data_IF_754665848362
#
_entry.id   IF_754665848362
#
_cell.length_a   1.000
_cell.length_b   1.000
_cell.length_c   1.000
_cell.angle_alpha   90.00
_cell.angle_beta   90.00
_cell.angle_gamma   90.00
#
_symmetry.space_group_name_H-M   'P 1'
#
loop_
_entity.id
_entity.type
_entity.pdbx_description
1 polymer ?
#
# COMPACT_ATOMS: atom_id res chain seq x y z
N UNK A 1 -18.51 3.99 10.72
CA UNK A 1 -18.01 5.52 10.97
C UNK A 1 -16.36 5.98 10.90
N UNK A 2 -15.54 4.75 11.50
CA UNK A 2 -14.39 4.51 11.24
C UNK A 2 -13.81 5.08 9.61
N UNK A 3 -14.39 4.35 8.55
CA UNK A 3 -14.11 4.69 7.19
C UNK A 3 -13.91 6.35 6.78
N UNK A 4 -15.18 7.01 7.55
CA UNK A 4 -15.17 8.18 7.64
C UNK A 4 -14.33 8.80 7.52
N UNK A 5 -13.91 8.85 8.90
CA UNK A 5 -12.37 9.31 9.79
C UNK A 5 -11.36 9.14 9.40
N UNK A 6 -10.89 8.21 8.62
CA UNK A 6 -10.22 7.80 7.46
C UNK A 6 -9.98 8.47 6.31
N UNK A 7 -11.36 8.98 5.63
CA UNK A 7 -11.24 9.30 4.43
C UNK A 7 -11.30 10.64 4.48
N UNK A 8 -11.57 11.16 6.16
CA UNK A 8 -11.66 12.38 6.42
C UNK A 8 -9.79 12.97 6.33
N UNK A 9 -9.04 12.23 6.88
CA UNK A 9 -7.43 12.57 7.43
C UNK A 9 -6.61 12.43 5.72
N UNK A 10 -7.32 11.15 4.81
CA UNK A 10 -6.45 10.87 3.38
C UNK A 10 -6.71 11.93 2.15
N UNK A 11 -7.84 11.45 2.24
CA UNK A 11 -9.09 12.46 0.81
C UNK A 11 -10.32 11.24 0.56
N UNK A 12 -10.57 11.88 -0.50
CA UNK A 12 -11.92 11.45 -1.32
C UNK A 12 -11.70 9.76 -1.88
N UNK A 13 -12.47 9.18 -1.46
CA UNK A 13 -12.38 7.67 -2.08
C UNK A 13 -12.74 6.46 -0.84
N UNK A 14 -13.07 5.30 -1.05
CA UNK A 14 -13.06 4.45 -0.05
C UNK A 14 -12.55 3.78 0.98
N UNK A 15 -12.88 2.94 1.91
CA UNK A 15 -11.88 1.88 2.88
C UNK A 15 -12.45 0.69 3.13
N UNK A 16 -11.84 -0.26 2.54
CA UNK A 16 -11.65 -1.59 3.10
C UNK A 16 -11.21 -2.21 4.25
N UNK A 17 -11.55 -2.82 4.92
CA UNK A 17 -11.00 -3.36 6.08
C UNK A 17 -10.24 -4.87 6.07
N UNK A 18 -9.35 -4.95 6.74
CA UNK A 18 -8.69 -6.31 6.95
C UNK A 18 -8.33 -6.54 8.52
N UNK A 19 -7.16 -7.78 8.97
CA UNK A 19 -6.86 -8.36 10.07
C UNK A 19 -5.46 -7.43 10.46
N UNK A 20 -4.94 -7.44 9.63
CA UNK A 20 -3.40 -7.45 9.39
C UNK A 20 -2.74 -6.48 8.48
N UNK A 21 -1.85 -5.93 8.62
CA UNK A 21 -1.32 -5.46 6.84
C UNK A 21 -0.40 -6.45 6.03
N UNK A 22 0.04 -7.30 6.22
CA UNK A 22 -0.05 -8.28 4.56
C UNK A 22 -1.07 -8.43 4.65
N UNK A 23 -2.65 -8.75 5.24
CA UNK A 23 -4.21 -8.58 4.58
C UNK A 23 -4.27 -7.01 3.64
N UNK A 24 -3.43 -5.98 4.39
CA UNK A 24 -3.76 -4.66 3.53
C UNK A 24 -2.70 -4.99 2.14
N UNK A 25 -1.67 -5.40 2.55
CA UNK A 25 -0.92 -5.13 1.40
C UNK A 25 -1.48 -5.90 -0.11
N UNK A 26 -1.98 -7.56 0.27
CA UNK A 26 -2.61 -8.52 -0.71
C UNK A 26 -3.80 -7.36 -0.90
N UNK A 27 -4.19 -6.62 -0.25
CA UNK A 27 -5.65 -5.99 -0.98
C UNK A 27 -4.95 -5.18 -2.22
N UNK A 28 -3.75 -4.52 -1.49
CA UNK A 28 -3.27 -3.31 -2.67
C UNK A 28 -2.52 -4.23 -3.61
N UNK A 29 -1.91 -5.14 -3.84
CA UNK A 29 -1.41 -6.19 -5.16
C UNK A 29 -2.79 -6.75 -5.87
N UNK A 30 -3.78 -7.57 -5.16
CA UNK A 30 -5.21 -7.53 -5.89
C UNK A 30 -6.08 -6.64 -6.68
N UNK A 31 -6.04 -5.00 -6.09
CA UNK A 31 -6.35 -3.63 -6.77
C UNK A 31 -5.49 -3.92 -7.63
N UNK A 32 -4.44 -3.80 -8.06
CA UNK A 32 -3.73 -3.64 -9.35
C UNK A 32 -4.06 -4.26 -10.62
N UNK A 33 -3.43 -5.88 -9.44
CA UNK A 33 -3.95 -6.93 -10.75
C UNK A 33 -5.30 -6.75 -11.25
N UNK A 34 -6.29 -6.37 -10.78
CA UNK A 34 -7.92 -6.11 -10.78
C UNK A 34 -8.02 -4.98 -11.92
N UNK A 35 -7.71 -4.03 -11.28
CA UNK A 35 -6.90 -2.94 -12.78
C UNK A 35 -6.59 -3.20 -13.65
N UNK A 36 -5.24 -4.10 -13.70
CA UNK A 36 -4.62 -4.61 -14.96
C UNK A 36 -5.35 -5.14 -15.89
N UNK A 37 -6.10 -6.25 -15.10
CA UNK A 37 -7.15 -7.11 -16.04
C UNK A 37 -8.42 -6.56 -16.69
N UNK A 38 -9.09 -5.44 -16.17
CA UNK A 38 -9.95 -4.86 -16.74
C UNK A 38 -9.69 -4.13 -18.43
N UNK A 39 -10.14 -4.49 -19.13
CA UNK A 39 -10.31 -3.70 -20.37
C UNK A 39 -9.68 -4.42 -21.70
N UNK A 40 -9.89 -3.86 -22.86
CA UNK A 40 -8.65 -4.21 -23.98
C UNK A 40 -7.11 -4.72 -23.72
N UNK A 41 -7.27 -3.96 -22.78
CA UNK A 41 -5.30 -3.09 -22.63
C UNK A 41 -4.91 -4.53 -21.80
N UNK A 42 -5.45 -5.43 -21.77
CA UNK A 42 -5.57 -6.53 -20.60
C UNK A 42 -3.94 -7.15 -20.67
N UNK A 43 -3.45 -7.67 -19.59
CA UNK A 43 -2.50 -8.34 -18.43
C UNK A 43 -1.14 -7.83 -18.14
N UNK A 44 -1.38 -6.11 -17.89
CA UNK A 44 -0.27 -5.93 -17.19
C UNK A 44 -0.43 -6.21 -15.72
N UNK A 45 0.83 -7.09 -15.20
CA UNK A 45 0.33 -7.26 -13.68
C UNK A 45 1.62 -7.12 -13.10
N UNK A 46 2.67 -6.51 -13.80
CA UNK A 46 4.31 -6.23 -13.29
C UNK A 46 3.81 -5.22 -12.11
N UNK A 47 4.54 -5.34 -11.02
CA UNK A 47 4.78 -4.73 -9.99
C UNK A 47 6.39 -4.42 -9.73
N UNK A 48 6.22 -2.91 -10.06
CA UNK A 48 7.72 -2.39 -9.14
C UNK A 48 7.76 -1.94 -8.10
N UNK A 49 8.86 -2.54 -7.07
CA UNK A 49 8.43 -2.52 -5.58
C UNK A 49 10.24 -2.05 -5.62
N UNK A 50 10.38 -1.02 -4.27
CA UNK A 50 11.45 -0.32 -3.55
C UNK A 50 12.51 -1.84 -3.13
N UNK A 51 13.51 -1.76 -3.89
CA UNK A 51 14.40 -3.18 -2.89
C UNK A 51 14.61 -2.62 -1.22
N UNK A 52 14.78 -3.84 -0.39
CA UNK A 52 14.58 -3.21 1.12
C UNK A 52 13.49 -3.43 1.85
N UNK A 53 12.57 -3.20 0.88
CA UNK A 53 11.22 -2.86 1.46
C UNK A 53 10.31 -4.54 2.00
N UNK A 54 9.73 -4.19 2.97
CA UNK A 54 8.92 -5.54 3.62
C UNK A 54 7.44 -5.29 3.80
N UNK A 55 6.78 -6.17 3.08
CA UNK A 55 5.23 -6.21 3.03
C UNK A 55 4.22 -7.04 3.45
N UNK A 56 4.99 -8.13 3.96
CA UNK A 56 4.44 -9.08 5.43
C UNK A 56 4.88 -10.70 4.61
N UNK A 57 4.29 -11.43 4.98
CA UNK A 57 4.62 -12.35 5.22
C UNK A 57 3.66 -13.68 4.08
N UNK A 58 2.22 -13.26 4.03
CA UNK A 58 1.40 -13.92 2.95
C UNK A 58 2.40 -14.25 1.57
N UNK A 59 2.12 -14.84 0.95
CA UNK A 59 2.79 -15.33 -0.70
C UNK A 59 2.93 -14.42 -1.21
N UNK A 60 1.51 -13.42 -1.59
CA UNK A 60 1.50 -12.05 -2.42
C UNK A 60 2.74 -11.02 -2.04
N UNK A 61 2.68 -10.74 -0.45
CA UNK A 61 3.46 -9.94 0.58
C UNK A 61 4.23 -10.13 0.17
N UNK A 62 5.10 -11.28 0.53
CA UNK A 62 5.96 -11.90 0.73
C UNK A 62 7.11 -11.98 -0.60
N UNK A 63 6.22 -11.71 -1.94
CA UNK A 63 6.97 -11.64 -3.66
C UNK A 63 6.97 -10.35 -3.53
N UNK A 64 6.59 -9.36 -3.20
CA UNK A 64 6.60 -7.76 -3.07
C UNK A 64 8.17 -7.59 -2.29
N UNK A 65 8.43 -8.62 -1.22
CA UNK A 65 9.26 -8.31 -0.37
C UNK A 65 10.72 -8.85 -0.72
N UNK A 66 11.91 -8.20 -0.82
CA UNK A 66 13.11 -8.54 -1.47
C UNK A 66 14.04 -9.58 -0.94
N UNK A 67 14.46 -9.45 0.69
CA UNK A 67 15.12 -10.16 1.79
C UNK A 67 15.01 -11.53 1.21
N UNK A 68 16.02 -12.18 0.46
CA UNK A 68 16.40 -13.71 0.61
C UNK A 68 16.50 -14.69 1.85
N UNK A 69 16.54 -13.86 2.90
CA UNK A 69 16.20 -14.31 4.44
C UNK A 69 14.81 -14.42 4.67
N UNK A 70 13.48 -13.57 4.05
CA UNK A 70 12.15 -13.82 4.26
C UNK A 70 12.12 -14.93 2.99
N UNK A 71 12.40 -15.13 2.08
CA UNK A 71 11.77 -15.74 0.68
C UNK A 71 12.34 -17.09 0.27
N UNK A 72 13.37 -17.72 1.48
CA UNK A 72 14.18 -18.92 1.13
C UNK A 72 13.27 -19.87 1.75
N UNK A 73 12.92 -20.86 1.24
CA UNK A 73 11.61 -22.00 1.42
C UNK A 73 10.79 -21.69 0.84
N UNK A 74 10.43 -20.79 0.18
CA UNK A 74 8.32 -20.66 -0.04
C UNK A 74 8.56 -20.58 -1.62
N UNK A 75 9.42 -20.68 -2.15
CA UNK A 75 9.24 -20.91 -3.53
C UNK A 75 8.63 -22.00 -4.38
N UNK A 76 7.88 -21.26 -5.30
CA UNK A 76 8.14 -20.36 -6.11
C UNK A 76 7.09 -19.41 -5.96
N UNK A 77 7.58 -17.95 -5.77
CA UNK A 77 7.01 -16.69 -5.59
C UNK A 77 5.78 -16.26 -7.02
N UNK A 78 5.01 -15.28 -6.22
CA UNK A 78 4.27 -14.68 -7.18
C UNK A 78 5.24 -13.81 -8.36
N UNK A 79 4.59 -13.79 -9.44
CA UNK A 79 5.18 -12.75 -10.51
C UNK A 79 4.21 -12.06 -11.19
N UNK A 80 4.89 -10.91 -12.01
CA UNK A 80 6.30 -10.53 -11.96
C UNK A 80 6.07 -9.12 -11.09
N UNK A 81 7.33 -8.90 -10.32
CA UNK A 81 8.15 -8.26 -9.71
C UNK A 81 9.16 -7.81 -9.99
N UNK A 82 9.03 -6.23 -10.13
CA UNK A 82 10.46 -6.10 -10.47
C UNK A 82 11.29 -4.89 -9.13
N UNK A 83 12.52 -4.78 -8.93
CA UNK A 83 13.06 -4.47 -7.65
C UNK A 83 13.89 -3.76 -8.13
N UNK A 84 13.66 -1.99 -7.55
CA UNK A 84 14.34 -1.09 -7.64
C UNK A 84 15.10 -0.32 -6.99
N UNK A 85 16.30 0.74 -6.69
CA UNK A 85 16.95 1.26 -5.07
C UNK A 85 15.84 2.18 -4.85
N UNK A 86 15.39 2.14 -3.47
CA UNK A 86 15.09 3.43 -3.00
C UNK A 86 15.67 4.60 -3.17
N UNK A 87 14.68 5.71 -3.78
CA UNK A 87 15.18 7.17 -4.08
C UNK A 87 16.34 7.28 -5.35
N UNK A 88 16.08 6.28 -6.28
CA UNK A 88 17.21 6.06 -7.50
C UNK A 88 15.83 6.15 -8.74
N UNK A 89 15.26 7.48 -8.86
CA UNK A 89 14.04 7.82 -9.84
C UNK A 89 13.94 7.15 -11.12
N UNK A 90 15.65 7.10 -11.91
CA UNK A 90 16.34 6.29 -13.03
C UNK A 90 15.94 5.14 -13.45
N UNK A 91 16.22 4.02 -12.08
CA UNK A 91 16.01 3.26 -11.85
C UNK A 91 14.50 2.52 -12.08
N UNK A 92 13.66 3.60 -11.19
CA UNK A 92 12.17 2.96 -11.21
C UNK A 92 11.97 3.34 -12.70
N UNK A 93 12.11 4.67 -13.18
CA UNK A 93 11.69 4.97 -14.80
C UNK A 93 11.66 3.63 -15.77
N UNK A 94 13.35 3.72 -15.60
CA UNK A 94 13.28 2.28 -16.21
C UNK A 94 12.91 0.76 -16.11
N UNK A 95 12.56 0.81 -14.68
CA UNK A 95 11.57 -0.48 -14.52
C UNK A 95 10.00 -0.49 -14.89
N UNK A 96 9.83 0.92 -14.90
CA UNK A 96 8.53 1.11 -15.20
C UNK A 96 8.04 0.80 -16.82
N UNK A 97 7.46 -0.48 -17.29
CA UNK A 97 7.62 -0.69 -18.99
C UNK A 97 5.95 -0.47 -19.59
N UNK A 98 5.70 -1.07 -20.32
CA UNK A 98 4.11 -1.58 -20.91
C UNK A 98 3.10 -2.53 -19.88
N UNK A 99 3.86 -3.69 -19.33
CA UNK A 99 3.41 -4.39 -18.23
C UNK A 99 3.14 -4.23 -17.21
N UNK A 100 3.54 -2.76 -16.70
CA UNK A 100 3.60 -2.54 -15.07
C UNK A 100 2.32 -1.92 -14.86
N UNK A 101 1.66 -2.30 -13.81
CA UNK A 101 0.41 -2.07 -13.37
C UNK A 101 0.21 -1.02 -12.40
N UNK A 102 1.64 -0.85 -11.34
CA UNK A 102 1.68 -0.63 -10.14
C UNK A 102 3.08 -0.43 -9.54
N UNK A 103 3.14 0.61 -8.96
CA UNK A 103 4.55 0.57 -8.34
C UNK A 103 4.03 0.70 -6.63
N UNK A 104 5.19 0.27 -5.68
CA UNK A 104 4.85 -0.31 -4.59
C UNK A 104 5.72 0.11 -3.97
N UNK A 105 5.52 1.15 -2.49
CA UNK A 105 6.36 2.14 -2.02
C UNK A 105 6.24 1.48 -0.82
N UNK A 106 7.09 2.05 0.32
CA UNK A 106 7.09 2.44 1.99
C UNK A 106 7.56 3.68 2.03
N UNK A 107 6.91 4.67 2.56
CA UNK A 107 7.19 6.04 2.62
C UNK A 107 8.51 6.06 4.11
N UNK A 108 8.60 4.90 4.62
CA UNK A 108 10.06 4.92 5.01
C UNK A 108 9.73 3.18 5.87
N UNK A 109 11.00 2.74 4.46
CA UNK A 109 11.42 1.17 5.08
C UNK A 109 12.04 1.40 6.48
N UNK A 110 11.30 0.80 7.77
CA UNK A 110 11.11 0.15 8.90
C UNK A 110 12.07 -0.93 9.31
N UNK A 111 11.77 -2.09 8.63
CA UNK A 111 12.12 -3.24 8.21
C UNK A 111 13.71 -3.07 7.50
N UNK A 112 13.53 -2.27 6.54
CA UNK A 112 14.79 -1.95 5.71
C UNK A 112 16.11 -1.33 6.60
N UNK A 113 15.72 -0.72 7.13
CA UNK A 113 17.08 0.32 8.22
C UNK A 113 16.44 1.62 8.21
N UNK A 114 15.83 1.64 8.59
CA UNK A 114 14.49 3.02 8.43
C UNK A 114 15.10 4.25 7.59
N UNK A 115 15.32 3.56 6.74
CA UNK A 115 15.38 4.46 5.45
C UNK A 115 14.06 5.48 4.78
N UNK A 116 14.65 7.14 4.70
CA UNK A 116 13.19 7.44 4.30
C UNK A 116 13.01 8.03 2.61
N UNK A 117 11.52 7.95 1.80
CA UNK A 117 11.53 7.64 0.52
C UNK A 117 11.56 9.35 0.54
N UNK A 118 12.13 10.36 0.05
CA UNK A 118 12.73 11.46 0.04
C UNK A 118 11.55 11.68 -1.01
N UNK A 119 10.78 13.61 -0.03
CA UNK A 119 9.87 13.95 -0.97
C UNK A 119 9.51 13.88 -2.29
N UNK A 120 11.00 14.89 -2.66
CA UNK A 120 11.15 14.86 -4.48
C UNK A 120 11.12 13.30 -5.17
N UNK A 121 11.92 12.43 -4.33
CA UNK A 121 11.15 10.90 -5.25
C UNK A 121 9.99 10.81 -5.09
N UNK A 122 9.06 10.89 -4.34
CA UNK A 122 7.81 10.42 -4.38
C UNK A 122 7.08 10.92 -5.19
N UNK A 123 7.22 12.77 -5.44
CA UNK A 123 6.93 13.62 -6.44
C UNK A 123 6.92 13.35 -7.71
N UNK A 124 8.08 12.83 -8.04
CA UNK A 124 8.75 12.40 -9.39
C UNK A 124 7.80 10.82 -9.60
N UNK A 125 7.85 10.00 -8.84
CA UNK A 125 7.60 8.55 -9.57
C UNK A 125 5.73 8.49 -9.45
N UNK A 126 5.12 9.85 -8.58
CA UNK A 126 4.15 9.97 -8.83
C UNK A 126 3.35 10.66 -9.80
N UNK A 127 4.28 11.55 -10.33
CA UNK A 127 3.85 12.50 -11.60
C UNK A 127 4.16 11.29 -12.38
N UNK A 128 5.44 10.24 -12.66
CA UNK A 128 5.65 9.20 -13.53
C UNK A 128 4.56 8.38 -13.86
N UNK A 129 3.69 7.65 -12.52
CA UNK A 129 2.96 6.97 -12.39
C UNK A 129 1.62 7.24 -13.22
N UNK A 130 1.35 8.76 -13.16
CA UNK A 130 0.36 9.38 -13.27
C UNK A 130 0.07 9.36 -14.81
N UNK A 131 1.43 9.59 -15.69
CA UNK A 131 1.65 9.53 -16.96
C UNK A 131 1.59 8.76 -17.56
N UNK A 132 2.35 7.88 -16.93
CA UNK A 132 2.24 6.23 -17.69
C UNK A 132 0.94 5.51 -17.56
N UNK A 133 -0.16 5.93 -16.91
CA UNK A 133 -1.08 5.12 -16.07
C UNK A 133 -0.97 3.67 -15.41
N UNK A 134 0.21 3.92 -14.54
CA UNK A 134 0.45 3.06 -13.58
C UNK A 134 -0.12 3.38 -12.18
N UNK A 135 -0.29 2.74 -11.26
CA UNK A 135 -0.95 2.99 -9.79
C UNK A 135 0.11 3.01 -9.09
N UNK A 136 0.16 4.26 -7.99
CA UNK A 136 1.44 4.45 -6.97
C UNK A 136 0.41 3.95 -6.22
N UNK A 137 0.74 2.83 -5.15
CA UNK A 137 0.81 2.23 -4.15
C UNK A 137 1.22 2.08 -2.91
N UNK A 138 0.97 2.89 -1.63
CA UNK A 138 1.85 3.42 -0.34
C UNK A 138 1.59 2.26 1.04
N UNK A 139 2.61 1.39 1.00
CA UNK A 139 2.61 0.74 2.24
C UNK A 139 2.92 1.60 3.08
N UNK A 140 1.83 2.23 3.80
CA UNK A 140 1.69 2.89 5.24
C UNK A 140 1.77 1.89 5.84
N UNK A 141 1.72 0.83 6.84
CA UNK A 141 1.71 0.03 7.84
C UNK A 141 2.57 0.14 8.74
N UNK A 142 3.89 0.21 9.03
CA UNK A 142 4.64 0.99 9.62
C UNK A 142 4.97 2.57 9.80
N UNK A 143 4.89 3.17 8.81
CA UNK A 143 4.93 4.74 9.05
C UNK A 143 4.06 5.68 9.05
N UNK A 144 3.00 4.89 8.90
CA UNK A 144 1.54 5.34 9.00
C UNK A 144 1.22 5.79 10.64
N UNK A 145 -0.22 6.33 10.23
CA UNK A 145 -1.41 6.58 11.92
C UNK A 145 -0.19 7.19 12.91
N UNK A 146 0.21 8.07 12.54
CA UNK A 146 0.83 9.48 13.01
C UNK A 146 2.09 8.79 14.05
N UNK A 147 2.90 8.36 13.11
CA UNK A 147 4.27 7.71 13.36
C UNK A 147 5.82 8.24 13.15
N UNK A 148 5.30 9.04 12.16
CA UNK A 148 6.19 10.18 11.45
C UNK A 148 6.02 11.88 11.92
N UNK A 149 4.94 12.04 12.63
CA UNK A 149 4.50 13.15 12.86
C UNK A 149 2.80 13.93 12.25
N UNK A 150 3.22 13.12 10.85
CA UNK A 150 1.92 13.29 10.16
C UNK A 150 0.73 12.27 10.11
N UNK A 151 -0.24 12.16 9.71
CA UNK A 151 -0.98 11.17 10.19
C UNK A 151 -0.63 9.96 8.83
N UNK A 152 -0.46 10.12 7.76
CA UNK A 152 0.43 9.19 7.02
C UNK A 152 1.84 9.67 6.55
N UNK A 153 3.12 8.85 6.38
CA UNK A 153 4.38 9.28 6.17
C UNK A 153 4.78 9.74 4.80
N UNK A 154 4.00 9.24 4.21
CA UNK A 154 3.79 10.35 2.57
C UNK A 154 3.23 11.60 2.06
N UNK A 155 2.13 12.34 3.55
CA UNK A 155 1.75 13.22 3.21
C UNK A 155 3.05 14.70 3.09
N UNK A 156 4.20 14.45 3.72
CA UNK A 156 4.69 15.48 3.61
C UNK A 156 4.92 15.68 1.84
N UNK A 157 5.32 14.40 1.20
CA UNK A 157 5.55 14.85 0.03
C UNK A 157 4.31 15.65 -0.96
N UNK A 158 3.38 15.89 -0.18
CA UNK A 158 2.03 16.47 -0.81
C UNK A 158 1.40 15.76 -2.52
N UNK A 159 1.88 14.64 -2.23
CA UNK A 159 1.05 13.76 -3.38
C UNK A 159 0.07 13.22 -3.43
N UNK A 160 -0.93 12.55 -4.21
CA UNK A 160 -2.03 11.37 -3.76
C UNK A 160 -1.84 10.18 -4.47
N UNK A 161 -1.47 9.43 -3.66
CA UNK A 161 -1.23 7.99 -4.04
C UNK A 161 -2.94 7.53 -4.57
N UNK A 162 -2.72 6.51 -5.44
CA UNK A 162 -3.96 5.42 -6.00
C UNK A 162 -4.51 4.32 -4.65
N UNK A 163 -3.79 4.10 -3.83
CA UNK A 163 -4.45 3.37 -2.87
C UNK A 163 -3.12 3.75 -1.47
N UNK A 164 -3.63 3.07 -0.18
CA UNK A 164 -2.69 3.22 0.55
C UNK A 164 -3.06 2.00 1.58
N UNK A 165 -1.86 1.28 2.30
CA UNK A 165 -2.00 0.07 3.27
C UNK A 165 -1.68 0.58 4.41
N UNK A 166 -2.67 0.50 5.69
CA UNK A 166 -2.78 1.02 6.71
C UNK A 166 -2.64 -0.58 7.92
N UNK A 167 -2.05 -0.63 9.24
CA UNK A 167 -2.19 -1.14 10.53
C UNK A 167 -1.54 -1.01 11.58
N UNK A 168 -0.94 -1.70 12.29
CA UNK A 168 -0.27 -1.48 13.58
C UNK A 168 -0.95 -0.27 14.22
N UNK A 169 0.12 0.72 14.32
CA UNK A 169 -0.52 1.67 14.70
C UNK A 169 -1.97 1.99 14.97
N UNK A 170 -2.41 1.70 13.93
CA UNK A 170 -4.51 1.67 12.99
C UNK A 170 -5.05 0.83 14.83
N UNK A 171 -4.92 0.26 15.13
CA UNK A 171 -5.55 -0.47 16.36
C UNK A 171 -4.66 -0.32 17.49
N UNK A 172 -3.59 0.63 17.46
CA UNK A 172 -2.90 0.52 19.17
C UNK A 172 -2.83 -0.89 19.64
N UNK A 173 -2.82 -1.79 19.40
CA UNK A 173 -2.14 -3.00 19.75
C UNK A 173 -3.29 -4.14 19.09
N UNK A 174 -4.29 -3.51 19.53
CA UNK A 174 -4.90 -5.03 18.54
C UNK A 174 -5.57 -4.84 16.96
N UNK A 175 -5.36 -6.09 16.25
CA UNK A 175 -5.36 -6.57 14.78
C UNK A 175 -6.50 -5.85 14.18
N UNK A 176 -6.05 -4.94 13.59
CA UNK A 176 -6.77 -4.37 12.34
C UNK A 176 -5.72 -4.16 10.66
N UNK A 177 -6.26 -4.10 10.01
CA UNK A 177 -5.48 -3.48 8.73
C UNK A 177 -6.53 -2.91 8.34
N UNK A 178 -6.42 -1.89 7.09
CA UNK A 178 -6.95 -1.33 5.73
C UNK A 178 -6.09 -0.91 4.83
N UNK A 179 -6.81 -0.76 3.76
CA UNK A 179 -6.57 -0.27 2.79
C UNK A 179 -7.55 1.06 2.47
N UNK A 180 -7.07 1.94 2.18
CA UNK A 180 -7.62 3.37 1.64
C UNK A 180 -7.61 3.23 0.03
N UNK A 181 -8.61 3.47 -0.85
CA UNK A 181 -8.39 3.79 -2.06
C UNK A 181 -9.04 4.72 -2.83
N UNK A 182 -8.88 5.34 -3.63
CA UNK A 182 -8.65 6.63 -4.15
C UNK A 182 -10.59 6.57 -4.57
N UNK A 183 -10.89 7.82 -4.81
CA UNK A 183 -11.96 7.67 -5.63
C UNK A 183 -12.26 7.24 -6.52
N UNK A 184 -11.20 7.14 -7.63
CA UNK A 184 -10.95 6.86 -8.76
C UNK A 184 -11.14 5.26 -9.01
N UNK A 185 -10.66 4.66 -8.60
CA UNK A 185 -10.60 3.33 -8.05
C UNK A 185 -11.31 2.63 -6.77
N UNK A 186 -12.17 3.40 -6.50
CA UNK A 186 -12.87 3.11 -5.21
C UNK A 186 -14.05 1.80 -5.38
N UNK A 187 -14.66 1.87 -6.88
CA UNK A 187 -15.60 1.13 -7.26
C UNK A 187 -14.89 -0.29 -7.71
N UNK A 188 -13.36 -0.54 -7.69
CA UNK A 188 -12.51 -1.49 -8.70
C UNK A 188 -12.98 -2.92 -7.50
N UNK A 189 -13.48 -3.14 -6.71
CA UNK A 189 -13.96 -3.83 -6.13
C UNK A 189 -15.18 -4.35 -5.38
N UNK A 190 -16.04 -4.94 -6.24
CA UNK A 190 -17.42 -4.76 -6.22
C UNK A 190 -18.00 -6.16 -5.34
N UNK A 191 -18.92 -6.88 -4.86
CA UNK A 191 -19.35 -7.63 -4.35
C UNK A 191 -18.85 -9.04 -4.90
N UNK A 192 -18.34 -9.85 -4.07
CA UNK A 192 -17.53 -11.04 -4.71
C UNK A 192 -15.93 -11.48 -4.59
N UNK A 193 -15.70 -9.55 -5.12
CA UNK A 193 -14.43 -9.80 -5.77
C UNK A 193 -13.30 -9.59 -4.34
N UNK A 194 -13.41 -9.14 -3.65
CA UNK A 194 -12.31 -9.41 -2.35
C UNK A 194 -13.23 -9.35 -0.83
N UNK A 195 -12.40 -10.10 0.21
CA UNK A 195 -13.71 -9.95 1.54
C UNK A 195 -12.49 -10.68 1.97
N UNK A 196 -13.20 -10.42 3.32
CA UNK A 196 -12.27 -11.28 5.07
C UNK A 196 -13.21 -11.57 6.10
N UNK A 197 -13.03 -12.37 6.56
CA UNK A 197 -13.91 -12.98 7.89
C UNK A 197 -14.25 -11.68 8.98
N UNK A 198 -13.26 -11.25 9.48
CA UNK A 198 -13.17 -10.38 10.59
C UNK A 198 -13.20 -8.65 10.11
N UNK A 199 -12.31 -9.03 9.12
CA UNK A 199 -12.04 -7.42 8.80
C UNK A 199 -12.93 -5.97 9.11
N UNK A 200 -13.19 -5.16 9.74
CA UNK A 200 -14.41 -3.99 10.17
C UNK A 200 -14.66 -4.82 11.22
N UNK A 201 -14.72 -5.43 12.05
CA UNK A 201 -15.28 -6.28 13.22
C UNK A 201 -15.41 -4.78 14.13
N UNK A 202 -16.57 -4.57 15.07
CA UNK A 202 -17.05 -3.96 16.14
C UNK A 202 -15.88 -3.43 17.33
N UNK A 203 -14.89 -4.73 17.48
CA UNK A 203 -13.95 -4.63 18.36
C UNK A 203 -12.54 -3.70 17.55
N UNK A 204 -12.11 -3.98 16.71
CA UNK A 204 -11.31 -3.46 15.96
C UNK A 204 -11.51 -2.03 15.63
N UNK A 205 -12.62 -1.86 14.98
CA UNK A 205 -13.22 -0.48 14.95
C UNK A 205 -13.00 -0.12 15.71
N UNK A 206 -13.33 -0.26 17.06
CA UNK A 206 -13.69 0.57 18.34
C UNK A 206 -12.27 1.03 18.87
N UNK A 207 -10.91 -0.12 18.91
CA UNK A 207 -9.49 -0.04 19.20
C UNK A 207 -8.87 1.09 18.24
N UNK A 208 -9.50 1.57 16.57
CA UNK A 208 -8.78 1.95 16.04
C UNK A 208 -9.54 3.56 16.11
N UNK A 209 -10.97 3.75 16.24
CA UNK A 209 -11.66 5.24 16.90
C UNK A 209 -10.37 5.69 18.32
N UNK A 210 -10.02 4.45 19.35
CA UNK A 210 -9.75 5.36 20.60
C UNK A 210 -8.33 5.80 20.37
N UNK A 211 -7.30 4.97 19.43
CA UNK A 211 -6.39 5.76 18.46
C UNK A 211 -6.31 7.06 17.68
N UNK A 212 -7.33 7.01 16.50
CA UNK A 212 -7.66 8.27 16.97
C UNK A 212 -8.26 9.51 17.51
N UNK A 213 -9.12 8.95 18.15
CA UNK A 213 -9.10 10.03 19.58
C UNK A 213 -7.91 10.59 20.27
N UNK A 214 -7.00 9.63 20.59
CA UNK A 214 -5.68 10.33 20.88
C UNK A 214 -4.71 11.48 19.81
N UNK A 215 -4.67 10.91 18.63
CA UNK A 215 -4.13 11.35 17.85
C UNK A 215 -4.92 12.83 17.13
N UNK A 216 -6.09 12.92 17.52
CA UNK A 216 -6.99 14.10 17.43
C UNK A 216 -6.63 15.50 18.15
N UNK A 217 -5.90 14.95 19.73
CA UNK A 217 -5.97 15.91 20.60
C UNK A 217 -4.79 16.86 20.60
#
# INVERSE_FOLDING_TARGET
>A
RLAKRLVGKIGPGKVLFCNSGAEANEALLKLARYVGNKGDKSNKNKVVVAENGFHGRTLGALSATQSPKYRKGFEPLLEPFTFAPLNDFEAFSQAIDDDTIAVLIESIQGEGGIYEAESIFLQKISALCSQKGVLLLLDEVQAGIGRTGDFLGYQKAEITPNAVAMAKGLGGGFPIGAIWIDQRYCDTFGPGSHGTTFGGSPLACSAAHAVLDVLEK
#
